data_IF_363982259028
#
_entry.id   IF_363982259028
#
_cell.length_a   1.000
_cell.length_b   1.000
_cell.length_c   1.000
_cell.angle_alpha   90.00
_cell.angle_beta   90.00
_cell.angle_gamma   90.00
#
_symmetry.space_group_name_H-M   'P 1'
#
loop_
_entity.id
_entity.type
_entity.pdbx_description
1 polymer ?
#
# COMPACT_ATOMS: atom_id res chain seq x y z
N UNK A 1 25.13 13.18 -33.85
CA UNK A 1 25.36 12.96 -32.85
C UNK A 1 24.36 12.95 -31.62
N UNK A 2 23.51 12.18 -31.34
CA UNK A 2 22.78 12.97 -30.25
C UNK A 2 22.64 13.84 -28.62
N UNK A 3 22.30 14.64 -28.72
CA UNK A 3 23.01 15.59 -27.48
C UNK A 3 23.02 14.59 -26.31
N UNK A 4 23.89 14.40 -25.63
CA UNK A 4 24.31 13.74 -23.94
C UNK A 4 22.82 14.63 -23.36
N UNK A 5 23.02 16.34 -23.14
CA UNK A 5 21.99 16.60 -22.22
C UNK A 5 20.43 16.57 -22.84
N UNK A 6 20.41 16.51 -24.29
CA UNK A 6 18.66 15.89 -24.59
C UNK A 6 18.62 14.76 -23.94
N UNK A 7 19.13 13.38 -24.68
CA UNK A 7 18.98 11.94 -23.80
C UNK A 7 18.49 12.07 -22.42
N UNK A 8 19.61 12.73 -21.36
CA UNK A 8 19.15 12.31 -20.17
C UNK A 8 17.82 13.32 -19.70
N UNK A 9 17.51 14.34 -20.54
CA UNK A 9 16.03 14.80 -20.23
C UNK A 9 14.79 13.60 -20.61
N UNK A 10 15.27 13.30 -21.82
CA UNK A 10 14.12 12.16 -22.47
C UNK A 10 14.36 11.16 -21.10
N UNK A 11 14.87 10.52 -20.95
CA UNK A 11 15.00 10.18 -19.81
C UNK A 11 14.29 10.68 -18.53
N UNK A 12 14.76 11.25 -17.78
CA UNK A 12 13.92 11.95 -16.78
C UNK A 12 12.38 11.96 -16.79
N UNK A 13 12.01 12.61 -17.78
CA UNK A 13 10.59 12.91 -18.47
C UNK A 13 10.11 11.37 -18.91
N UNK A 14 10.19 10.24 -19.26
CA UNK A 14 9.97 8.82 -19.36
C UNK A 14 10.21 8.42 -17.83
N UNK A 15 11.08 8.45 -17.06
CA UNK A 15 10.85 7.89 -15.35
C UNK A 15 9.79 8.29 -15.14
N UNK A 16 9.72 10.38 -15.23
CA UNK A 16 8.53 10.45 -14.50
C UNK A 16 6.71 9.84 -14.84
N UNK A 17 7.05 9.41 -16.05
CA UNK A 17 5.57 9.05 -16.63
C UNK A 17 5.40 7.67 -16.08
N UNK A 18 7.08 6.46 -15.92
CA UNK A 18 6.70 5.59 -15.38
C UNK A 18 6.61 5.32 -14.07
N UNK A 19 6.65 6.24 -13.26
CA UNK A 19 6.37 6.56 -11.44
C UNK A 19 5.09 6.99 -11.45
N UNK A 20 4.71 8.08 -12.68
CA UNK A 20 3.57 8.38 -12.22
C UNK A 20 2.29 7.54 -12.86
N UNK A 21 2.55 6.45 -13.49
CA UNK A 21 1.87 5.06 -14.30
C UNK A 21 1.94 3.70 -12.97
N UNK A 22 3.11 3.96 -12.15
CA UNK A 22 3.24 2.70 -10.81
C UNK A 22 3.91 1.72 -11.40
N UNK A 23 4.23 1.49 -12.68
CA UNK A 23 5.25 0.65 -13.30
C UNK A 23 6.50 -0.05 -12.21
N UNK A 24 6.88 1.12 -11.47
CA UNK A 24 7.82 0.61 -10.61
C UNK A 24 7.51 0.28 -8.90
N UNK A 25 8.62 0.37 -8.33
CA UNK A 25 8.26 0.01 -7.19
C UNK A 25 8.20 1.18 -6.47
N UNK A 26 7.50 2.02 -6.54
CA UNK A 26 7.09 3.46 -6.00
C UNK A 26 6.30 3.54 -4.90
N UNK A 27 6.41 4.09 -3.87
CA UNK A 27 5.49 4.34 -2.49
C UNK A 27 4.06 5.45 -3.34
N UNK A 28 3.18 5.25 -2.75
CA UNK A 28 1.70 6.02 -3.14
C UNK A 28 2.08 7.27 -3.05
N UNK A 29 3.36 8.07 -2.38
CA UNK A 29 3.45 9.39 -2.46
C UNK A 29 4.26 9.93 -3.42
N UNK A 30 5.65 9.13 -4.13
CA UNK A 30 6.48 9.20 -5.16
C UNK A 30 5.24 9.42 -6.50
N UNK A 31 4.33 8.52 -6.79
CA UNK A 31 3.51 8.49 -7.49
C UNK A 31 2.56 9.87 -7.97
N UNK A 32 2.05 10.11 -6.43
CA UNK A 32 1.74 11.53 -6.97
C UNK A 32 2.10 13.25 -7.10
N UNK A 33 3.69 12.71 -6.16
CA UNK A 33 4.56 13.43 -7.08
C UNK A 33 4.96 13.85 -8.11
N UNK A 34 5.43 12.55 -8.98
CA UNK A 34 5.19 12.56 -9.85
C UNK A 34 3.81 13.08 -11.50
N UNK A 35 2.76 12.25 -10.93
CA UNK A 35 1.80 13.08 -11.45
C UNK A 35 1.36 14.15 -11.83
N UNK A 36 1.72 15.60 -10.25
CA UNK A 36 1.58 16.50 -10.20
C UNK A 36 2.89 17.18 -11.12
N UNK A 37 3.58 16.58 -10.75
CA UNK A 37 5.56 17.18 -11.82
C UNK A 37 4.44 17.57 -13.23
N UNK A 38 4.08 16.33 -14.06
CA UNK A 38 3.60 16.23 -15.55
C UNK A 38 2.85 16.58 -15.63
N UNK A 39 1.48 16.90 -14.58
CA UNK A 39 0.43 17.22 -15.47
C UNK A 39 -0.17 18.46 -14.71
N UNK A 40 0.27 19.31 -13.30
CA UNK A 40 0.38 20.59 -12.91
C UNK A 40 1.34 21.85 -13.71
N UNK A 41 0.27 22.69 -14.26
CA UNK A 41 1.11 23.89 -14.56
C UNK A 41 2.35 24.20 -13.58
N UNK A 42 3.49 23.69 -14.06
CA UNK A 42 5.31 23.95 -12.92
C UNK A 42 6.03 24.29 -14.31
N UNK A 43 6.71 25.36 -14.05
CA UNK A 43 8.13 25.84 -14.72
C UNK A 43 9.15 25.14 -15.28
N UNK A 44 9.07 23.77 -13.82
CA UNK A 44 10.34 22.65 -14.01
C UNK A 44 10.01 21.82 -15.22
N UNK A 45 8.24 21.99 -15.31
CA UNK A 45 8.36 20.75 -16.95
C UNK A 45 8.22 21.35 -17.89
N UNK A 46 7.91 21.78 -18.01
CA UNK A 46 8.27 23.05 -19.32
C UNK A 46 9.54 22.96 -19.68
N UNK A 47 10.79 23.25 -18.64
CA UNK A 47 12.11 23.65 -18.89
C UNK A 47 12.53 22.09 -19.30
N UNK A 48 12.40 21.05 -18.70
CA UNK A 48 13.00 19.82 -18.92
C UNK A 48 12.44 19.94 -20.58
N UNK A 49 11.31 19.78 -20.69
CA UNK A 49 10.84 19.62 -22.09
C UNK A 49 11.36 20.18 -22.97
N UNK A 50 12.08 21.78 -22.85
CA UNK A 50 12.35 22.54 -23.51
C UNK A 50 13.84 22.05 -23.64
N UNK A 51 14.25 21.49 -23.24
CA UNK A 51 15.91 20.90 -22.91
C UNK A 51 15.76 19.60 -23.33
N UNK A 52 14.57 19.15 -23.66
CA UNK A 52 14.42 17.67 -23.79
C UNK A 52 14.06 17.40 -25.27
N UNK A 53 13.99 18.97 -26.51
CA UNK A 53 13.49 19.34 -27.60
C UNK A 53 12.20 18.30 -27.64
N UNK A 54 11.24 18.64 -27.01
CA UNK A 54 9.96 18.26 -26.76
C UNK A 54 9.01 19.27 -26.44
N UNK A 55 8.21 18.72 -26.93
CA UNK A 55 6.74 19.60 -27.46
C UNK A 55 6.28 19.38 -25.11
N UNK A 56 5.59 20.31 -24.72
CA UNK A 56 5.37 19.95 -23.26
C UNK A 56 3.67 19.65 -23.64
N UNK A 57 2.97 19.90 -24.27
CA UNK A 57 1.57 19.97 -24.26
C UNK A 57 1.21 18.32 -25.14
N UNK A 58 2.00 18.35 -26.25
CA UNK A 58 2.25 16.43 -26.81
C UNK A 58 2.46 15.62 -25.73
N UNK A 59 3.87 16.08 -24.64
CA UNK A 59 4.26 15.11 -23.74
C UNK A 59 2.97 14.66 -22.64
N UNK A 60 2.42 16.03 -22.40
CA UNK A 60 1.20 15.86 -21.44
C UNK A 60 0.13 14.88 -21.49
N UNK A 61 -0.09 15.15 -22.67
CA UNK A 61 -1.21 14.46 -23.66
C UNK A 61 -0.58 12.90 -23.55
N UNK A 62 0.45 12.53 -23.74
CA UNK A 62 1.09 11.10 -23.58
C UNK A 62 0.97 10.70 -22.65
N UNK A 63 1.18 11.60 -21.30
CA UNK A 63 1.20 11.23 -20.15
C UNK A 63 0.19 10.73 -19.13
N UNK A 64 -0.96 11.69 -19.91
CA UNK A 64 -2.87 11.34 -19.55
C UNK A 64 -2.93 10.22 -19.83
N UNK A 65 -2.72 9.35 -21.15
CA UNK A 65 -3.59 8.77 -22.16
C UNK A 65 -2.56 7.54 -21.54
N UNK A 66 -1.63 7.70 -21.30
CA UNK A 66 -0.40 6.38 -20.45
C UNK A 66 -0.95 6.26 -19.05
N UNK A 67 -1.96 6.99 -18.39
CA UNK A 67 -2.20 6.91 -17.11
C UNK A 67 -3.61 6.27 -17.21
N UNK A 68 -4.55 6.65 -17.76
CA UNK A 68 -5.86 6.78 -18.20
C UNK A 68 -6.04 4.85 -18.75
N UNK A 69 -5.04 4.30 -20.22
CA UNK A 69 -4.85 3.04 -20.35
C UNK A 69 -4.39 2.57 -18.64
N UNK A 70 -4.21 2.32 -18.05
CA UNK A 70 -3.38 1.53 -17.15
C UNK A 70 -5.15 1.40 -16.29
N UNK A 71 -5.55 2.46 -15.76
CA UNK A 71 -7.15 2.83 -15.42
C UNK A 71 -7.99 1.73 -15.88
N UNK A 72 -8.01 0.83 -17.16
CA UNK A 72 -8.66 0.59 -18.18
C UNK A 72 -8.37 -0.87 -17.87
N UNK A 73 -7.36 -1.04 -18.05
CA UNK A 73 -6.08 -2.13 -17.66
C UNK A 73 -6.76 -2.48 -16.30
N UNK A 74 -6.64 -1.86 -15.02
CA UNK A 74 -6.77 -2.10 -13.97
C UNK A 74 -8.23 -2.99 -13.50
N UNK A 75 -9.08 -2.26 -14.30
CA UNK A 75 -10.44 -3.17 -14.28
C UNK A 75 -10.51 -3.49 -15.00
N UNK A 76 -10.08 -3.99 -16.57
CA UNK A 76 -10.01 -4.95 -16.73
C UNK A 76 -9.72 -6.67 -16.47
N UNK A 77 -8.25 -6.14 -15.71
CA UNK A 77 -7.54 -7.20 -14.53
C UNK A 77 -8.38 -7.30 -13.15
N UNK A 78 -9.61 -6.61 -12.61
CA UNK A 78 -10.26 -7.03 -12.02
C UNK A 78 -11.40 -7.32 -12.25
N UNK A 79 -12.34 -7.24 -13.44
CA UNK A 79 -12.90 -7.95 -14.23
C UNK A 79 -12.92 -9.43 -14.89
N UNK A 80 -11.46 -9.53 -14.97
CA UNK A 80 -10.95 -10.90 -15.24
C UNK A 80 -10.93 -12.13 -14.15
N UNK A 81 -10.99 -11.17 -12.93
CA UNK A 81 -10.59 -12.31 -11.57
C UNK A 81 -11.52 -12.23 -11.17
N UNK A 82 -13.36 -11.53 -11.79
CA UNK A 82 -14.33 -12.19 -11.60
C UNK A 82 -14.76 -13.07 -12.31
N UNK A 83 -14.16 -13.89 -13.40
CA UNK A 83 -14.88 -14.74 -14.44
C UNK A 83 -14.07 -16.42 -14.18
N UNK A 84 -13.31 -16.08 -12.83
CA UNK A 84 -12.06 -17.20 -12.40
C UNK A 84 -13.01 -18.06 -11.08
N UNK A 85 -14.02 -17.55 -10.67
CA UNK A 85 -14.71 -17.55 -9.09
C UNK A 85 -16.13 -17.76 -9.51
N UNK A 86 -16.48 -18.94 -10.52
CA UNK A 86 -17.94 -19.25 -10.73
C UNK A 86 -17.52 -21.17 -9.96
N UNK A 87 -17.40 -20.72 -8.55
CA UNK A 87 -17.86 -21.60 -7.39
C UNK A 87 -16.95 -21.37 -6.07
N UNK A 88 -17.73 -20.34 -5.59
CA UNK A 88 -17.93 -19.74 -4.10
C UNK A 88 -18.75 -19.18 -3.57
N UNK A 89 -19.93 -20.21 -2.46
CA UNK A 89 -20.97 -19.49 -1.69
C UNK A 89 -20.74 -18.47 -0.89
N UNK A 90 -21.07 -17.69 -0.41
CA UNK A 90 -21.06 -16.14 0.67
C UNK A 90 -20.53 -16.72 2.02
N UNK A 91 -19.55 -15.75 2.02
CA UNK A 91 -18.80 -15.44 3.78
C UNK A 91 -18.30 -16.26 3.66
N UNK A 92 -17.10 -16.89 4.00
CA UNK A 92 -16.45 -17.54 4.98
C UNK A 92 -14.76 -16.49 4.36
N UNK A 93 -14.52 -15.59 5.34
CA UNK A 93 -13.11 -14.70 5.06
C UNK A 93 -11.98 -15.84 5.05
N UNK A 94 -11.61 -16.49 3.95
CA UNK A 94 -10.18 -17.12 3.26
C UNK A 94 -9.08 -16.39 3.84
N UNK A 95 -8.77 -16.57 4.78
CA UNK A 95 -7.36 -16.41 4.93
C UNK A 95 -7.15 -17.42 5.08
N UNK A 96 -5.71 -17.61 3.53
CA UNK A 96 -4.47 -18.76 3.94
C UNK A 96 -4.74 -19.16 5.37
N UNK A 97 -4.84 -19.96 6.38
CA UNK A 97 -4.45 -20.02 7.39
C UNK A 97 -2.85 -20.12 7.40
N UNK A 98 -2.48 -18.84 7.73
CA UNK A 98 -1.06 -18.93 8.31
C UNK A 98 -1.30 -19.89 10.02
N UNK A 99 -0.65 -21.09 10.27
CA UNK A 99 -1.15 -21.78 10.86
C UNK A 99 -0.35 -21.05 12.43
N UNK A 100 -1.47 -20.58 12.95
CA UNK A 100 -1.40 -19.45 13.83
C UNK A 100 -1.30 -20.74 15.09
N UNK A 101 -0.19 -20.62 15.61
CA UNK A 101 -0.17 -21.53 16.76
C UNK A 101 -1.64 -21.86 17.86
N UNK A 102 -2.25 -22.72 17.88
CA UNK A 102 -3.50 -23.00 18.82
C UNK A 102 -2.95 -23.12 20.13
N UNK A 103 -3.60 -22.40 21.33
CA UNK A 103 -3.24 -22.24 22.26
C UNK A 103 -3.76 -22.61 23.49
N UNK A 104 -4.02 -24.00 23.76
CA UNK A 104 -5.38 -24.30 25.13
C UNK A 104 -5.48 -24.18 26.48
N UNK A 105 -6.34 -23.50 26.44
CA UNK A 105 -6.67 -22.94 28.26
C UNK A 105 -7.77 -23.31 28.52
N UNK A 106 -7.95 -23.87 29.64
CA UNK A 106 -9.34 -23.92 30.44
C UNK A 106 -10.29 -25.05 29.64
N UNK A 107 -9.91 -25.93 28.98
CA UNK A 107 -10.85 -26.97 28.01
C UNK A 107 -11.27 -25.98 26.50
N UNK A 108 -10.49 -24.96 26.25
CA UNK A 108 -10.87 -24.07 24.97
C UNK A 108 -9.52 -23.95 24.38
N UNK A 109 -9.33 -24.55 22.61
CA UNK A 109 -8.61 -24.28 22.00
C UNK A 109 -8.67 -22.97 20.62
N UNK A 110 -8.08 -22.16 21.16
CA UNK A 110 -8.10 -21.06 20.32
C UNK A 110 -6.95 -20.31 19.73
N UNK A 111 -6.85 -19.50 18.57
CA UNK A 111 -5.73 -18.54 18.48
C UNK A 111 -5.55 -17.53 19.21
N UNK A 112 -4.38 -17.04 19.30
CA UNK A 112 -3.63 -15.97 20.36
C UNK A 112 -4.74 -14.50 19.62
N UNK A 113 -5.48 -14.18 18.39
CA UNK A 113 -6.57 -13.25 18.17
C UNK A 113 -7.91 -13.80 18.65
N UNK A 114 -8.07 -15.15 18.80
CA UNK A 114 -9.38 -15.23 19.65
C UNK A 114 -9.43 -15.14 21.12
N UNK A 115 -7.91 -15.54 21.71
CA UNK A 115 -7.56 -14.83 22.95
C UNK A 115 -7.71 -13.63 23.21
N UNK A 116 -7.20 -13.30 22.36
CA UNK A 116 -6.71 -11.32 22.62
C UNK A 116 -8.45 -11.06 22.74
N UNK A 117 -9.46 -11.40 22.01
CA UNK A 117 -10.90 -10.67 21.72
C UNK A 117 -11.75 -11.50 22.54
N UNK A 118 -11.73 -12.26 23.70
CA UNK A 118 -12.40 -13.19 24.59
C UNK A 118 -11.87 -12.34 25.78
N UNK A 119 -10.80 -12.00 25.96
CA UNK A 119 -10.00 -11.45 27.17
C UNK A 119 -10.62 -9.48 27.07
N UNK A 120 -10.47 -9.06 25.72
CA UNK A 120 -10.15 -7.90 25.51
C UNK A 120 -8.89 -7.25 25.61
N UNK A 121 -8.00 -8.25 25.19
CA UNK A 121 -6.51 -7.07 24.68
C UNK A 121 -6.42 -7.30 23.57
N UNK A 122 -5.08 -6.49 23.26
CA UNK A 122 -5.16 -6.23 22.26
C UNK A 122 -3.74 -7.35 21.97
N UNK A 123 -3.79 -7.80 20.31
CA UNK A 123 -2.92 -8.92 19.80
C UNK A 123 -1.58 -8.72 20.41
N UNK A 124 -1.00 -7.66 19.83
CA UNK A 124 0.37 -7.24 19.98
C UNK A 124 0.97 -7.60 21.53
N UNK A 125 0.06 -7.74 22.29
CA UNK A 125 0.63 -7.50 23.91
C UNK A 125 0.41 -9.04 23.78
N UNK A 126 -0.61 -9.76 23.57
CA UNK A 126 0.04 -11.44 24.08
C UNK A 126 0.52 -11.95 23.35
N UNK A 127 0.67 -11.39 21.79
CA UNK A 127 2.02 -12.08 21.32
C UNK A 127 3.17 -11.48 22.25
N UNK A 128 3.43 -10.83 22.31
CA UNK A 128 4.95 -10.33 22.93
C UNK A 128 4.72 -11.13 24.16
N UNK A 129 4.14 -11.46 24.92
CA UNK A 129 4.23 -12.06 26.35
C UNK A 129 4.66 -13.43 25.79
N UNK A 130 3.93 -14.46 24.63
CA UNK A 130 3.97 -15.26 24.51
C UNK A 130 5.41 -15.41 23.53
N UNK A 131 6.02 -14.50 22.91
CA UNK A 131 7.01 -14.32 22.18
C UNK A 131 8.73 -14.43 23.64
N UNK A 132 8.36 -14.01 24.39
CA UNK A 132 8.92 -14.19 26.02
C UNK A 132 8.95 -15.37 26.24
N UNK A 133 8.38 -16.25 25.96
CA UNK A 133 8.24 -17.63 26.56
C UNK A 133 7.10 -17.54 28.04
N UNK A 134 6.56 -16.84 27.79
CA UNK A 134 4.95 -16.76 29.04
C UNK A 134 4.18 -17.98 28.78
N UNK A 135 4.19 -18.93 29.78
CA UNK A 135 2.82 -19.37 29.45
C UNK A 135 1.32 -19.17 29.53
N UNK A 136 1.13 -19.60 28.63
CA UNK A 136 -0.55 -18.83 28.22
C UNK A 136 -1.29 -18.37 29.33
N UNK A 137 -1.22 -19.29 30.27
CA UNK A 137 -2.56 -18.96 31.45
C UNK A 137 -1.98 -17.65 32.32
N UNK A 138 -0.30 -17.59 32.36
CA UNK A 138 -0.04 -16.60 32.95
C UNK A 138 -0.16 -15.29 31.81
N UNK A 139 -0.26 -15.09 30.51
CA UNK A 139 0.15 -14.33 29.82
C UNK A 139 -1.39 -13.78 29.72
N UNK A 140 -2.46 -14.65 30.17
CA UNK A 140 -4.23 -14.47 29.99
C UNK A 140 -4.82 -14.09 31.49
N UNK A 141 -3.74 -14.34 32.69
CA UNK A 141 -3.99 -13.82 33.98
C UNK A 141 -3.66 -12.67 34.35
N UNK A 142 -2.69 -12.10 33.54
CA UNK A 142 -1.69 -10.67 34.38
C UNK A 142 -2.68 -9.39 33.36
N UNK A 143 -3.36 -8.66 34.60
CA UNK A 143 -3.77 -7.10 33.84
C UNK A 143 -3.38 -6.59 32.70
N UNK A 144 -3.99 -6.21 31.91
CA UNK A 144 -3.11 -5.63 30.68
C UNK A 144 -3.61 -4.07 30.97
N UNK A 145 -2.37 -3.00 30.79
CA UNK A 145 -2.51 -1.85 30.47
C UNK A 145 -3.56 -1.45 29.01
N UNK A 146 -4.58 -1.15 29.15
CA UNK A 146 -4.97 -0.29 28.05
C UNK A 146 -4.34 1.05 27.48
N UNK A 147 -3.62 0.58 27.02
CA UNK A 147 -2.27 1.96 26.06
C UNK A 147 -3.33 2.66 25.36
N UNK A 148 -4.21 3.57 26.04
CA UNK A 148 -5.21 4.84 25.43
C UNK A 148 -4.51 5.44 23.96
N UNK A 149 -4.29 4.95 23.03
CA UNK A 149 -4.05 5.80 21.92
C UNK A 149 -4.39 7.04 22.14
N UNK A 150 -3.64 8.29 22.51
CA UNK A 150 -4.13 9.62 22.81
C UNK A 150 -3.61 10.08 21.42
N UNK A 151 -4.67 9.57 20.40
CA UNK A 151 -4.84 10.73 18.75
C UNK A 151 -5.78 11.94 19.77
N UNK A 152 -5.08 12.65 19.72
CA UNK A 152 -5.11 14.20 19.88
C UNK A 152 -4.42 15.07 19.25
N UNK A 153 -4.19 14.82 17.89
CA UNK A 153 -3.91 15.99 17.48
C UNK A 153 -4.11 17.45 17.84
N UNK A 154 -3.48 18.00 18.58
CA UNK A 154 -3.90 20.24 18.90
C UNK A 154 -3.20 20.54 17.86
N UNK A 155 -3.52 21.11 16.77
CA UNK A 155 -2.96 21.96 16.51
C UNK A 155 -2.01 23.34 17.26
N UNK A 156 -0.65 23.56 17.08
CA UNK A 156 -0.29 24.32 17.45
C UNK A 156 -0.75 25.89 17.45
N UNK A 157 -0.25 26.53 18.69
CA UNK A 157 -0.89 28.02 18.33
C UNK A 157 0.35 28.69 17.21
#
# INVERSE_FOLDING_TARGET
MANPEQALWRAVIAQAIADASGKSDCTTFERRTAHDWLLRSNGNFNRACALADLDPDYTRKLAQQRIEQRADKAAVKSAKATEKSATATPKASSTRLRKGQLYEFGGKRLTILQWAKEIGCTYPVLYYRISNGWPIERALTTPFRKMTRNTECQPAP
#
